data_IF_804014489710
#
_entry.id   IF_804014489710
#
_cell.length_a   1.000
_cell.length_b   1.000
_cell.length_c   1.000
_cell.angle_alpha   90.00
_cell.angle_beta   90.00
_cell.angle_gamma   90.00
#
_symmetry.space_group_name_H-M   'P 1'
#
loop_
_entity.id
_entity.type
_entity.pdbx_description
1 polymer ?
#
# COMPACT_ATOMS: atom_id res chain seq x y z
N UNK A 1 15.91 23.33 -26.56
CA UNK A 1 16.62 21.90 -27.01
C UNK A 1 16.41 20.92 -28.56
N UNK A 2 17.63 21.21 -30.07
CA UNK A 2 17.19 21.08 -31.25
C UNK A 2 17.30 19.49 -31.36
N UNK A 3 15.89 18.89 -31.56
CA UNK A 3 16.46 17.62 -31.92
C UNK A 3 16.72 17.09 -33.30
N UNK A 4 18.07 16.78 -33.48
CA UNK A 4 18.05 16.48 -34.85
C UNK A 4 17.87 14.82 -35.23
N UNK A 5 16.68 14.89 -36.11
CA UNK A 5 16.32 13.21 -36.51
C UNK A 5 17.39 12.85 -37.33
N UNK A 6 18.09 11.35 -37.33
CA UNK A 6 18.52 10.74 -38.78
C UNK A 6 18.00 9.29 -39.17
N UNK A 7 18.27 9.24 -40.40
CA UNK A 7 17.31 7.95 -40.76
C UNK A 7 18.03 6.88 -40.26
N UNK A 8 18.52 6.41 -39.20
CA UNK A 8 19.03 5.21 -38.85
C UNK A 8 17.67 4.74 -37.74
N UNK A 9 18.02 3.59 -37.50
CA UNK A 9 16.81 2.76 -36.76
C UNK A 9 16.58 3.18 -35.88
N UNK A 10 15.66 3.46 -35.30
CA UNK A 10 15.74 3.84 -33.57
C UNK A 10 16.15 2.44 -32.73
N UNK A 11 16.79 2.39 -31.83
CA UNK A 11 17.30 1.61 -30.55
C UNK A 11 16.90 2.00 -29.31
N UNK A 12 16.26 0.83 -28.50
CA UNK A 12 15.66 0.96 -27.06
C UNK A 12 16.98 0.84 -26.35
N UNK A 13 16.87 1.99 -25.55
CA UNK A 13 18.03 2.46 -24.41
C UNK A 13 17.10 2.42 -22.72
N UNK A 14 18.23 2.11 -21.58
CA UNK A 14 17.54 1.83 -20.68
C UNK A 14 17.99 3.17 -19.99
N UNK A 15 17.17 4.34 -19.51
CA UNK A 15 17.21 5.64 -19.00
C UNK A 15 18.00 5.66 -17.70
N UNK A 16 17.93 4.36 -16.98
CA UNK A 16 18.32 4.08 -15.80
C UNK A 16 19.54 3.82 -15.23
N UNK A 17 20.36 3.81 -16.77
CA UNK A 17 22.07 3.50 -16.45
C UNK A 17 22.76 4.56 -17.75
N UNK A 18 23.97 5.37 -16.97
CA UNK A 18 24.68 5.92 -18.00
C UNK A 18 24.95 4.83 -19.36
N UNK A 19 25.16 3.71 -19.26
CA UNK A 19 25.57 3.00 -20.72
C UNK A 19 24.47 2.42 -21.12
N UNK A 20 22.96 3.31 -21.28
CA UNK A 20 22.35 2.47 -21.60
C UNK A 20 21.65 1.20 -21.73
N UNK A 21 22.12 0.26 -21.22
CA UNK A 21 22.44 -1.39 -20.75
C UNK A 21 20.89 -1.95 -19.67
N UNK A 22 20.05 -2.69 -20.01
CA UNK A 22 19.23 -2.87 -19.42
C UNK A 22 20.02 -3.99 -18.00
N UNK A 23 19.90 -3.51 -16.41
CA UNK A 23 19.98 -4.47 -15.60
C UNK A 23 18.50 -4.66 -14.90
N UNK A 24 18.89 -6.02 -14.45
CA UNK A 24 17.88 -6.51 -13.39
C UNK A 24 17.85 -5.68 -12.07
N UNK A 25 18.93 -5.17 -11.55
CA UNK A 25 19.60 -4.20 -10.46
C UNK A 25 18.73 -2.82 -10.66
N UNK A 26 19.34 -2.12 -11.89
CA UNK A 26 18.97 -0.95 -12.24
C UNK A 26 17.30 -0.71 -11.98
N UNK A 27 16.73 -1.60 -12.77
CA UNK A 27 15.02 -1.69 -12.27
C UNK A 27 14.29 -2.20 -11.31
N UNK A 28 15.25 -3.42 -10.49
CA UNK A 28 14.74 -3.15 -8.79
C UNK A 28 14.74 -1.82 -8.16
N UNK A 29 16.25 -1.16 -8.45
CA UNK A 29 16.19 0.03 -7.54
C UNK A 29 15.46 1.31 -8.00
N UNK A 30 15.21 1.59 -9.13
CA UNK A 30 14.16 2.28 -9.55
C UNK A 30 12.63 1.77 -9.26
N UNK A 31 12.50 0.51 -9.20
CA UNK A 31 10.65 0.09 -8.53
C UNK A 31 10.86 0.52 -7.41
N UNK A 32 12.04 0.66 -6.41
CA UNK A 32 12.12 0.52 -4.92
C UNK A 32 11.86 2.04 -4.57
N UNK A 33 12.51 3.08 -5.26
CA UNK A 33 13.02 4.35 -5.13
C UNK A 33 11.52 5.00 -5.75
N UNK A 34 11.10 4.71 -6.99
CA UNK A 34 10.12 5.39 -7.75
C UNK A 34 8.67 5.59 -6.80
N UNK A 35 8.64 4.45 -5.40
CA UNK A 35 7.36 4.09 -5.19
C UNK A 35 7.72 5.57 -3.23
N UNK A 36 7.06 6.10 -3.03
CA UNK A 36 7.06 6.83 -1.36
C UNK A 36 7.04 5.60 -0.94
N UNK A 37 8.56 5.63 -0.55
CA UNK A 37 9.48 5.06 0.82
C UNK A 37 8.14 5.14 2.01
N UNK A 38 7.77 3.44 2.10
CA UNK A 38 6.72 3.37 2.98
C UNK A 38 6.13 4.14 3.86
N UNK A 39 5.47 4.61 4.19
CA UNK A 39 4.45 5.45 5.02
C UNK A 39 5.11 4.73 6.49
N UNK A 40 4.71 3.35 6.60
CA UNK A 40 5.18 2.22 7.81
C UNK A 40 6.07 1.92 8.12
N UNK A 41 7.63 2.56 7.75
CA UNK A 41 8.73 2.34 8.13
C UNK A 41 8.92 2.66 9.94
N UNK A 42 7.83 3.23 10.71
CA UNK A 42 7.83 3.12 11.46
C UNK A 42 7.28 2.32 12.58
N UNK A 43 6.22 1.17 12.06
CA UNK A 43 5.56 -0.22 12.11
C UNK A 43 6.90 -0.71 13.04
N UNK A 44 7.69 -0.94 11.81
CA UNK A 44 9.00 -2.38 11.78
C UNK A 44 10.01 -1.50 12.62
N UNK A 45 9.74 -0.33 13.61
CA UNK A 45 10.68 -0.08 14.55
C UNK A 45 10.22 -0.33 15.73
N UNK A 46 9.01 -0.76 16.05
CA UNK A 46 8.59 -0.54 17.32
C UNK A 46 8.72 -1.75 17.75
N UNK A 47 9.12 -2.31 19.30
CA UNK A 47 9.47 -3.63 19.59
C UNK A 47 8.08 -4.49 20.43
N UNK A 48 7.60 -4.74 19.31
CA UNK A 48 6.05 -5.46 19.10
C UNK A 48 6.49 -6.83 18.33
N UNK A 49 5.29 -8.38 18.91
CA UNK A 49 6.06 -9.37 17.83
C UNK A 49 5.75 -9.34 16.53
N UNK A 50 5.87 -10.03 15.65
CA UNK A 50 5.54 -9.85 14.50
C UNK A 50 4.42 -9.83 13.88
N UNK A 51 3.31 -10.47 14.57
CA UNK A 51 2.21 -10.77 13.90
C UNK A 51 1.55 -9.34 14.29
N UNK A 52 1.46 -8.58 15.53
CA UNK A 52 1.25 -7.17 15.60
C UNK A 52 1.99 -6.18 14.85
N UNK A 53 3.13 -6.19 14.24
CA UNK A 53 3.85 -5.50 13.13
C UNK A 53 2.67 -5.60 12.09
N UNK A 54 2.39 -6.78 11.65
CA UNK A 54 1.65 -7.55 10.36
C UNK A 54 0.22 -6.85 10.70
N UNK A 55 -0.25 -6.91 11.72
CA UNK A 55 -1.97 -6.39 12.03
C UNK A 55 -1.69 -4.80 11.98
N UNK A 56 -0.66 -4.24 12.42
CA UNK A 56 -0.61 -2.46 12.37
C UNK A 56 -0.49 -2.32 11.12
N UNK A 57 0.36 -3.01 10.12
CA UNK A 57 0.89 -2.40 8.71
C UNK A 57 -0.24 -2.73 7.74
N UNK A 58 -1.39 -3.39 7.89
CA UNK A 58 -2.73 -4.02 7.39
C UNK A 58 -3.50 -2.92 7.62
N UNK A 59 -3.80 -2.65 8.81
CA UNK A 59 -4.57 -1.25 9.21
C UNK A 59 -4.08 -0.28 8.70
N UNK A 60 -2.60 0.45 8.56
CA UNK A 60 -2.27 1.71 7.91
C UNK A 60 -2.45 1.33 6.84
N UNK A 61 -2.31 0.33 6.11
CA UNK A 61 -3.09 0.04 4.71
C UNK A 61 -4.10 0.18 4.38
N UNK A 62 -5.33 0.39 5.32
CA UNK A 62 -6.88 0.13 4.90
C UNK A 62 -7.07 -0.91 4.11
N UNK A 63 -6.21 -2.09 4.49
CA UNK A 63 -6.57 -3.31 3.68
C UNK A 63 -7.28 -4.43 5.30
N UNK A 64 -7.66 -4.55 5.84
CA UNK A 64 -8.33 -5.21 6.86
C UNK A 64 -9.57 -6.00 6.43
N UNK A 65 -9.64 -6.69 7.24
CA UNK A 65 -11.06 -7.44 7.05
C UNK A 65 -11.99 -7.03 7.88
N UNK A 66 -12.39 -5.59 7.18
CA UNK A 66 -14.02 -4.77 7.97
C UNK A 66 -14.93 -4.72 6.70
N UNK A 67 -16.08 -4.67 7.44
CA UNK A 67 -17.33 -4.95 6.29
C UNK A 67 -17.36 -4.36 4.81
N UNK A 68 -16.57 -2.47 5.18
CA UNK A 68 -16.46 -1.74 3.84
C UNK A 68 -15.95 -2.52 2.73
N UNK A 69 -14.62 -3.34 3.28
CA UNK A 69 -13.76 -4.05 2.63
C UNK A 69 -14.07 -4.46 1.97
N UNK A 70 -15.15 -5.41 2.36
CA UNK A 70 -15.77 -6.52 1.78
C UNK A 70 -16.86 -6.20 0.65
N UNK A 71 -17.46 -5.34 0.74
CA UNK A 71 -18.84 -4.50 0.13
C UNK A 71 -17.86 -4.16 -1.06
N UNK A 72 -16.54 -3.32 -0.78
CA UNK A 72 -16.00 -3.13 -2.34
C UNK A 72 -14.94 -3.85 -3.09
N UNK A 73 -15.26 -5.08 -2.74
CA UNK A 73 -15.03 -6.68 -3.32
C UNK A 73 -16.23 -7.17 -3.57
N UNK A 74 -17.35 -6.62 -3.72
CA UNK A 74 -18.60 -6.88 -4.23
C UNK A 74 -19.61 -7.86 -3.42
N UNK A 75 -18.83 -8.36 -2.00
CA UNK A 75 -19.59 -8.86 -0.98
C UNK A 75 -21.14 -9.14 -1.00
N UNK A 76 -22.10 -9.38 -0.82
CA UNK A 76 -23.48 -9.07 -0.32
C UNK A 76 -23.63 -9.62 1.04
N UNK A 77 -23.69 -8.48 1.84
CA UNK A 77 -24.35 -9.05 3.12
C UNK A 77 -24.39 -7.32 3.92
N UNK A 78 -24.57 -7.56 5.52
CA UNK A 78 -24.99 -6.06 5.85
C UNK A 78 -23.50 -5.45 6.27
N UNK A 79 -23.66 -4.39 6.04
CA UNK A 79 -22.54 -3.76 6.35
C UNK A 79 -22.45 -3.15 8.28
N UNK A 80 -23.47 -3.46 8.71
CA UNK A 80 -23.18 -2.93 10.04
C UNK A 80 -22.31 -3.80 10.75
N UNK A 81 -21.75 -2.99 11.84
CA UNK A 81 -21.26 -3.55 12.65
C UNK A 81 -21.71 -4.66 13.70
N UNK A 82 -20.88 -5.69 13.87
CA UNK A 82 -21.03 -6.76 14.72
C UNK A 82 -21.62 -6.26 16.60
N UNK A 83 -21.10 -5.27 16.85
CA UNK A 83 -20.66 -5.37 18.28
C UNK A 83 -21.77 -3.51 18.29
N UNK A 84 -22.36 -3.02 17.47
CA UNK A 84 -23.26 -1.97 17.54
C UNK A 84 -24.24 -1.31 16.29
N UNK A 85 -25.25 -0.76 15.96
CA UNK A 85 -25.58 -0.54 14.97
C UNK A 85 -25.13 0.68 13.65
N UNK A 86 -24.36 0.83 14.55
CA UNK A 86 -23.47 1.45 12.54
C UNK A 86 -22.50 0.78 12.00
N UNK A 87 -22.16 1.35 10.45
CA UNK A 87 -21.12 1.09 9.51
C UNK A 87 -20.16 0.51 9.93
N UNK A 88 -19.74 -0.52 9.93
CA UNK A 88 -18.37 -1.18 10.38
C UNK A 88 -17.15 -0.19 9.44
N UNK A 89 -16.22 0.18 10.23
CA UNK A 89 -15.07 1.03 9.11
C UNK A 89 -14.08 0.50 9.99
N UNK A 90 -13.05 0.79 9.91
CA UNK A 90 -11.57 0.56 10.34
C UNK A 90 -11.73 1.62 11.10
N UNK A 91 -11.91 2.99 11.56
CA UNK A 91 -12.31 3.54 12.22
C UNK A 91 -12.95 3.19 13.45
N UNK A 92 -14.25 2.99 13.40
CA UNK A 92 -15.47 2.75 13.75
C UNK A 92 -15.23 1.25 14.52
N UNK A 93 -14.63 0.10 14.20
CA UNK A 93 -14.08 -0.85 14.98
C UNK A 93 -12.88 -0.82 16.27
N UNK A 94 -12.13 0.34 15.40
CA UNK A 94 -11.15 0.60 16.39
C UNK A 94 -10.68 1.77 17.23
N UNK A 95 -11.69 3.02 17.27
CA UNK A 95 -11.94 4.16 17.70
C UNK A 95 -13.22 4.62 18.28
N UNK A 96 -14.05 3.95 17.30
CA UNK A 96 -15.29 4.81 17.66
C UNK A 96 -16.38 3.91 17.91
N UNK A 97 -16.34 2.72 18.10
CA UNK A 97 -17.25 1.74 18.32
C UNK A 97 -17.35 1.81 20.01
N UNK A 98 -18.50 1.82 20.72
CA UNK A 98 -18.88 1.46 22.03
C UNK A 98 -18.31 0.91 22.89
N UNK A 99 -17.79 -0.41 22.19
CA UNK A 99 -17.25 -1.09 22.84
C UNK A 99 -15.98 -1.41 23.03
N UNK A 100 -15.33 -0.70 21.64
CA UNK A 100 -13.75 -0.31 21.75
C UNK A 100 -13.10 0.98 22.42
N UNK A 101 -14.46 1.57 22.91
CA UNK A 101 -14.08 2.44 24.08
C UNK A 101 -14.26 2.18 25.63
N UNK A 102 -14.75 1.01 25.62
CA UNK A 102 -14.95 0.40 27.19
C UNK A 102 -13.80 -0.43 27.08
N UNK A 103 -12.62 -1.31 26.44
CA UNK A 103 -11.98 -1.37 26.14
C UNK A 103 -10.28 -0.53 26.17
#
# INVERSE_FOLDING_TARGET
MDVQLSDQADKISWKLTTNGLFSVKSMYLDLIDSGPLSRSLHIWKIKVPLRIKIFMWLVHKEVILTKDNWMERNWVGNPRCCFCDQNETIKHLFLECPLAKLL
#
